data_IF_099757633958
#
_entry.id   IF_099757633958
#
_cell.length_a   1.000
_cell.length_b   1.000
_cell.length_c   1.000
_cell.angle_alpha   90.00
_cell.angle_beta   90.00
_cell.angle_gamma   90.00
#
_symmetry.space_group_name_H-M   'P 1'
#
loop_
_entity.id
_entity.type
_entity.pdbx_description
1 polymer ?
#
# COMPACT_ATOMS: atom_id res chain seq x y z
N UNK A 1 -14.77 -40.60 -60.09
CA UNK A 1 -14.27 -41.33 -59.16
C UNK A 1 -13.98 -40.94 -58.24
N UNK A 2 -14.77 -40.48 -56.95
CA UNK A 2 -15.49 -41.93 -55.48
C UNK A 2 -14.03 -41.81 -55.22
N UNK A 3 -13.66 -41.87 -53.72
CA UNK A 3 -14.53 -41.42 -53.06
C UNK A 3 -13.70 -40.51 -51.59
N UNK A 4 -14.46 -39.93 -50.56
CA UNK A 4 -13.47 -39.24 -49.40
C UNK A 4 -13.12 -40.90 -48.24
N UNK A 5 -12.25 -39.89 -47.36
CA UNK A 5 -11.91 -39.85 -46.25
C UNK A 5 -11.16 -39.22 -44.78
N UNK A 6 -11.84 -37.78 -44.37
CA UNK A 6 -11.93 -37.72 -43.45
C UNK A 6 -11.32 -37.70 -42.11
N UNK A 7 -11.03 -36.71 -40.87
CA UNK A 7 -11.07 -36.34 -39.99
C UNK A 7 -11.65 -35.87 -39.66
N UNK A 8 -12.13 -35.52 -38.18
CA UNK A 8 -13.21 -33.98 -37.57
C UNK A 8 -12.97 -33.93 -35.80
N UNK A 9 -13.52 -33.15 -35.53
CA UNK A 9 -14.30 -31.97 -35.71
C UNK A 9 -12.85 -31.07 -35.37
N UNK A 10 -12.53 -30.00 -34.84
CA UNK A 10 -13.66 -29.22 -33.98
C UNK A 10 -13.78 -27.65 -34.76
N UNK A 11 -14.66 -26.65 -34.51
CA UNK A 11 -14.77 -25.06 -34.87
C UNK A 11 -15.34 -24.86 -33.06
N UNK A 12 -14.87 -23.87 -32.57
CA UNK A 12 -14.93 -23.41 -31.56
C UNK A 12 -14.05 -22.36 -30.97
N UNK A 13 -14.03 -21.25 -30.28
CA UNK A 13 -14.66 -20.10 -30.65
C UNK A 13 -14.48 -19.06 -30.14
N UNK A 14 -14.59 -18.18 -30.80
CA UNK A 14 -13.96 -16.03 -30.61
C UNK A 14 -12.40 -15.89 -30.30
N UNK A 15 -11.66 -16.62 -30.75
CA UNK A 15 -10.29 -15.48 -30.59
C UNK A 15 -10.80 -14.13 -31.12
N UNK A 16 -11.47 -13.54 -30.87
CA UNK A 16 -11.98 -12.20 -31.53
C UNK A 16 -10.61 -11.20 -30.31
N UNK A 17 -9.57 -11.15 -31.19
CA UNK A 17 -8.31 -10.64 -30.85
C UNK A 17 -9.02 -9.08 -31.48
N UNK A 18 -9.73 -8.43 -30.28
CA UNK A 18 -10.13 -6.74 -30.86
C UNK A 18 -8.32 -6.06 -31.12
N UNK A 19 -8.46 -5.52 -32.23
CA UNK A 19 -6.96 -5.24 -32.39
C UNK A 19 -7.43 -3.76 -31.81
N UNK A 20 -5.95 -3.44 -30.90
CA UNK A 20 -6.44 -2.66 -29.68
C UNK A 20 -5.54 -1.54 -30.38
N UNK A 21 -6.69 -0.39 -31.28
CA UNK A 21 -6.33 1.22 -31.80
C UNK A 21 -5.10 1.82 -30.02
N UNK A 22 -4.30 1.76 -30.39
CA UNK A 22 -3.30 2.63 -29.74
C UNK A 22 -3.93 3.73 -29.19
N UNK A 23 -4.54 4.44 -29.56
CA UNK A 23 -5.28 5.88 -29.48
C UNK A 23 -6.57 5.84 -28.60
N UNK A 24 -7.04 4.80 -28.45
CA UNK A 24 -8.33 4.56 -27.55
C UNK A 24 -8.36 4.22 -25.79
N UNK A 25 -7.41 5.44 -25.21
CA UNK A 25 -7.03 5.78 -24.04
C UNK A 25 -8.00 5.13 -23.26
N UNK A 26 -8.99 5.24 -23.03
CA UNK A 26 -10.29 4.59 -22.08
C UNK A 26 -11.20 3.50 -22.07
N UNK A 27 -10.37 2.39 -22.49
CA UNK A 27 -11.69 1.49 -22.55
C UNK A 27 -11.95 0.03 -21.35
N UNK A 28 -11.27 0.57 -20.14
CA UNK A 28 -12.55 0.04 -19.26
C UNK A 28 -12.21 1.11 -18.25
N UNK A 29 -12.73 1.54 -17.68
CA UNK A 29 -13.60 3.17 -16.77
C UNK A 29 -13.09 2.27 -15.58
N UNK A 30 -13.97 1.76 -14.73
CA UNK A 30 -13.74 0.89 -13.51
C UNK A 30 -13.21 -0.37 -13.51
N UNK A 31 -11.80 -0.99 -13.29
CA UNK A 31 -11.82 -2.26 -13.93
C UNK A 31 -12.15 -2.73 -12.69
N UNK A 32 -12.34 -1.64 -11.52
CA UNK A 32 -12.85 -2.98 -9.89
C UNK A 32 -14.44 -3.26 -10.07
N UNK A 33 -15.01 -2.40 -11.50
CA UNK A 33 -16.44 -2.47 -11.16
C UNK A 33 -16.97 -3.81 -12.54
N UNK A 34 -15.67 -3.67 -13.63
CA UNK A 34 -16.02 -4.25 -14.81
C UNK A 34 -15.55 -5.97 -14.54
N UNK A 35 -14.81 -6.16 -13.44
CA UNK A 35 -14.43 -7.65 -12.78
C UNK A 35 -15.39 -8.42 -11.83
N UNK A 36 -16.07 -7.54 -11.39
CA UNK A 36 -17.45 -8.05 -10.79
C UNK A 36 -18.06 -8.63 -11.49
N UNK A 37 -18.43 -8.35 -12.55
CA UNK A 37 -19.41 -8.63 -13.53
C UNK A 37 -18.36 -9.85 -14.77
N UNK A 38 -17.63 -9.66 -14.44
CA UNK A 38 -16.38 -10.66 -15.67
C UNK A 38 -15.19 -11.49 -14.74
N UNK A 39 -15.35 -12.04 -13.37
CA UNK A 39 -13.97 -12.22 -12.84
C UNK A 39 -12.92 -12.92 -13.23
N UNK A 40 -13.36 -13.87 -14.62
CA UNK A 40 -12.45 -14.61 -15.07
C UNK A 40 -11.28 -14.20 -16.26
N UNK A 41 -11.77 -12.65 -16.50
CA UNK A 41 -11.07 -11.82 -17.18
C UNK A 41 -9.56 -11.66 -16.80
N UNK A 42 -8.57 -12.43 -17.21
CA UNK A 42 -7.04 -12.40 -16.53
C UNK A 42 -6.28 -11.24 -17.53
N UNK A 43 -6.81 -10.60 -18.55
CA UNK A 43 -6.38 -9.02 -19.11
C UNK A 43 -6.60 -8.31 -17.78
N UNK A 44 -7.90 -7.87 -17.36
CA UNK A 44 -8.18 -6.92 -16.55
C UNK A 44 -7.49 -7.24 -15.47
N UNK A 45 -7.48 -8.29 -14.83
CA UNK A 45 -6.82 -9.02 -13.41
C UNK A 45 -5.55 -8.86 -13.45
N UNK A 46 -4.76 -8.69 -14.76
CA UNK A 46 -3.20 -8.50 -14.70
C UNK A 46 -2.76 -7.15 -14.76
N UNK A 47 -3.85 -6.13 -15.28
CA UNK A 47 -3.73 -4.54 -14.54
C UNK A 47 -4.03 -4.46 -13.73
N UNK A 48 -4.90 -4.74 -12.97
CA UNK A 48 -5.47 -4.28 -11.36
C UNK A 48 -4.31 -4.95 -10.81
N UNK A 49 -3.22 -6.09 -11.11
CA UNK A 49 -2.47 -6.70 -10.27
C UNK A 49 -0.86 -6.35 -9.94
N UNK A 50 -0.86 -4.95 -11.14
CA UNK A 50 0.64 -4.34 -11.99
C UNK A 50 0.32 -3.08 -10.82
N UNK A 51 -0.54 -2.45 -10.70
CA UNK A 51 -0.75 -1.11 -10.03
C UNK A 51 -1.03 -1.07 -8.84
N UNK A 52 -0.48 -0.46 -7.97
CA UNK A 52 -0.67 -0.04 -6.47
C UNK A 52 -1.93 -0.15 -6.10
N UNK A 53 -2.53 0.95 -7.02
CA UNK A 53 -3.85 1.59 -6.40
C UNK A 53 -4.89 0.42 -6.68
N UNK A 54 -4.84 0.03 -7.58
CA UNK A 54 -5.92 -0.46 -8.13
C UNK A 54 -5.62 -2.29 -7.67
N UNK A 55 -4.84 -3.15 -7.38
CA UNK A 55 -4.59 -4.21 -6.53
C UNK A 55 -5.13 -4.10 -4.93
N UNK A 56 -5.04 -2.88 -4.48
CA UNK A 56 -5.23 -2.47 -2.92
C UNK A 56 -6.77 -2.19 -2.88
N UNK A 57 -7.43 -1.61 -3.98
CA UNK A 57 -8.95 -1.64 -4.24
C UNK A 57 -9.47 -2.88 -4.61
N UNK A 58 -8.25 -3.31 -5.14
CA UNK A 58 -9.59 -4.71 -5.52
C UNK A 58 -9.16 -6.09 -3.91
N UNK A 59 -8.26 -5.87 -3.49
CA UNK A 59 -8.09 -6.68 -2.18
C UNK A 59 -8.94 -6.06 -0.57
N UNK A 60 -9.74 -4.77 -1.22
CA UNK A 60 -10.22 -4.44 -0.55
C UNK A 60 -11.57 -4.61 -0.21
N UNK A 61 -12.32 -4.46 -1.45
CA UNK A 61 -13.65 -3.86 -2.04
C UNK A 61 -14.16 -5.89 -2.69
N UNK A 62 -13.20 -6.16 -3.28
CA UNK A 62 -13.67 -7.49 -3.85
C UNK A 62 -13.19 -8.47 -3.32
N UNK A 63 -12.16 -8.64 -2.71
CA UNK A 63 -11.75 -9.94 -2.04
C UNK A 63 -12.01 -9.63 -0.39
N UNK A 64 -12.04 -8.63 0.04
CA UNK A 64 -11.81 -7.99 1.74
C UNK A 64 -11.13 -9.08 2.42
N UNK A 65 -9.59 -9.39 1.91
CA UNK A 65 -9.27 -10.06 2.29
C UNK A 65 -7.36 -10.05 1.51
N UNK A 66 -6.53 -10.94 2.37
CA UNK A 66 -5.20 -10.51 1.41
C UNK A 66 -5.04 -11.03 0.06
N UNK A 67 -4.30 -10.39 -0.87
CA UNK A 67 -4.24 -10.78 -2.32
C UNK A 67 -3.25 -10.64 -2.80
N UNK A 68 -1.98 -12.18 -2.84
CA UNK A 68 -1.01 -12.13 -2.77
C UNK A 68 -0.39 -12.25 -4.18
N UNK A 69 -1.26 -11.95 -5.07
CA UNK A 69 -0.77 -12.08 -6.51
C UNK A 69 -0.51 -9.94 -7.01
N UNK A 70 -1.59 -9.53 -5.78
CA UNK A 70 -1.14 -8.07 -6.08
C UNK A 70 -0.23 -6.87 -5.52
N UNK A 71 0.05 -8.19 -4.29
CA UNK A 71 1.01 -8.02 -2.92
C UNK A 71 2.20 -6.84 -3.31
N UNK A 72 2.83 -7.91 -4.48
CA UNK A 72 3.79 -7.47 -5.26
C UNK A 72 3.67 -6.18 -6.21
N UNK A 73 2.68 -5.46 -6.06
CA UNK A 73 2.39 -4.22 -6.66
C UNK A 73 2.09 -3.34 -5.65
N UNK A 74 1.60 -3.82 -4.57
CA UNK A 74 1.26 -2.64 -3.82
C UNK A 74 2.26 -2.51 -2.46
N UNK A 75 3.42 -3.52 -2.45
CA UNK A 75 4.49 -3.27 -1.75
C UNK A 75 5.68 -2.05 -2.44
N UNK A 76 5.44 -1.69 -3.72
CA UNK A 76 6.07 -0.54 -3.86
C UNK A 76 6.00 0.76 -4.12
N UNK A 77 4.72 1.11 -3.59
CA UNK A 77 4.04 2.16 -2.83
C UNK A 77 4.20 2.22 -1.18
N UNK A 78 4.54 2.74 -0.35
CA UNK A 78 4.34 3.41 1.24
C UNK A 78 2.93 3.75 1.24
N UNK A 79 2.32 4.33 0.94
CA UNK A 79 1.03 4.89 0.73
C UNK A 79 -0.11 3.57 0.94
N UNK A 80 0.07 2.53 -0.27
CA UNK A 80 -0.48 1.22 -0.48
C UNK A 80 -0.49 0.30 0.39
N UNK A 81 1.36 0.51 1.01
CA UNK A 81 1.43 -0.59 1.53
C UNK A 81 0.85 -0.40 3.22
N UNK A 82 0.70 1.01 3.22
CA UNK A 82 0.15 1.43 4.85
C UNK A 82 -1.42 1.07 5.05
N UNK A 83 -2.13 1.37 3.44
CA UNK A 83 -3.54 1.36 3.51
C UNK A 83 -4.12 -0.08 3.02
N UNK A 84 -3.21 -1.01 3.04
CA UNK A 84 -3.42 -2.34 2.86
C UNK A 84 -3.51 -2.90 4.28
N UNK A 85 -2.13 -2.83 4.52
CA UNK A 85 -1.75 -3.04 6.29
C UNK A 85 -2.75 -3.14 7.46
N UNK A 86 -3.81 -1.62 7.04
CA UNK A 86 -4.15 -1.09 8.22
C UNK A 86 -5.85 -1.66 7.78
N UNK A 87 -6.33 -1.23 6.48
CA UNK A 87 -7.88 -1.37 6.18
C UNK A 87 -7.56 -3.01 5.86
N UNK A 88 -6.92 -4.00 4.77
CA UNK A 88 -7.10 -5.11 4.49
C UNK A 88 -6.86 -6.28 5.69
N UNK A 89 -5.38 -6.17 5.72
CA UNK A 89 -4.76 -6.90 6.99
C UNK A 89 -5.15 -6.77 8.17
N UNK A 90 -5.61 -5.50 8.70
CA UNK A 90 -5.57 -4.93 10.06
C UNK A 90 -4.81 -5.26 11.40
N UNK A 91 -3.54 -5.59 10.52
CA UNK A 91 -2.45 -5.75 11.28
C UNK A 91 -1.03 -5.90 10.67
N UNK A 92 0.31 -5.85 11.42
CA UNK A 92 1.80 -5.89 10.46
C UNK A 92 1.88 -6.84 9.58
N UNK A 93 2.30 -6.55 8.67
CA UNK A 93 2.86 -6.87 6.80
C UNK A 93 3.88 -6.50 6.67
N UNK A 94 5.11 -7.68 7.50
CA UNK A 94 6.94 -7.49 6.82
C UNK A 94 7.01 -7.13 5.22
N UNK A 95 6.32 -7.88 4.74
CA UNK A 95 6.22 -7.85 3.21
C UNK A 95 6.69 -6.83 2.44
N UNK A 96 5.53 -5.59 3.02
CA UNK A 96 5.37 -4.26 2.54
C UNK A 96 6.01 -3.23 3.94
N UNK A 97 6.42 -3.59 4.83
CA UNK A 97 7.07 -2.79 5.58
C UNK A 97 8.78 -2.19 4.93
N UNK A 98 9.59 -2.70 4.05
CA UNK A 98 10.26 -2.33 3.54
C UNK A 98 9.94 -1.16 2.30
N UNK A 99 8.51 -0.70 2.20
CA UNK A 99 8.08 0.47 0.90
C UNK A 99 7.86 1.60 2.56
N UNK A 100 7.16 1.45 3.25
CA UNK A 100 6.83 1.68 4.44
C UNK A 100 7.73 2.51 5.25
N UNK A 101 9.12 2.00 5.67
CA UNK A 101 10.38 2.99 6.05
C UNK A 101 10.77 3.83 5.14
N UNK A 102 10.39 3.94 3.66
CA UNK A 102 11.05 5.06 2.65
C UNK A 102 10.31 6.03 3.04
N UNK A 103 9.14 6.29 3.58
CA UNK A 103 8.24 7.67 3.69
C UNK A 103 7.78 7.55 5.07
N UNK A 104 8.33 8.60 6.01
CA UNK A 104 8.43 8.85 7.60
C UNK A 104 7.51 9.70 7.94
N UNK A 105 6.00 9.70 7.14
CA UNK A 105 4.65 9.94 7.10
C UNK A 105 3.88 8.49 7.42
N UNK A 106 4.15 7.61 5.71
CA UNK A 106 3.38 6.78 6.07
C UNK A 106 4.12 5.29 7.33
N UNK A 107 5.28 5.45 7.57
CA UNK A 107 6.28 5.30 9.19
C UNK A 107 5.63 5.69 10.16
N UNK A 108 5.27 7.32 10.57
CA UNK A 108 4.39 7.26 11.98
C UNK A 108 3.28 6.47 11.82
N UNK A 109 2.52 7.24 10.77
CA UNK A 109 1.07 6.50 10.51
C UNK A 109 0.95 4.79 10.54
N UNK A 110 1.80 4.12 10.20
CA UNK A 110 1.98 2.67 10.21
C UNK A 110 2.39 2.29 11.86
N UNK A 111 3.07 2.83 12.49
CA UNK A 111 4.08 2.99 13.92
C UNK A 111 2.22 3.31 14.42
N UNK A 112 1.64 4.30 14.41
CA UNK A 112 0.45 4.93 14.97
C UNK A 112 -0.76 3.89 14.88
N UNK A 113 -1.27 3.86 13.90
CA UNK A 113 -2.53 2.90 13.62
C UNK A 113 -2.69 1.27 13.25
N UNK A 114 -1.30 0.95 13.04
CA UNK A 114 -1.45 -0.51 12.61
C UNK A 114 -0.63 -1.73 13.55
N UNK A 115 1.25 -1.10 14.27
CA UNK A 115 1.69 -1.27 15.19
C UNK A 115 1.28 -0.56 16.49
N UNK A 116 0.66 0.23 16.57
CA UNK A 116 -0.29 0.79 17.91
C UNK A 116 0.53 1.19 18.99
N UNK A 117 2.09 1.42 18.72
CA UNK A 117 3.28 1.21 19.81
C UNK A 117 4.36 1.77 18.94
N UNK A 118 5.61 1.27 19.50
CA UNK A 118 7.23 1.79 19.31
C UNK A 118 7.37 0.54 17.87
N UNK A 119 8.20 1.57 17.12
CA UNK A 119 8.66 0.67 15.46
C UNK A 119 10.25 0.96 16.07
N UNK A 120 11.13 0.42 16.83
CA UNK A 120 12.23 0.38 16.49
C UNK A 120 13.04 0.67 15.04
N UNK A 121 12.78 0.04 13.96
CA UNK A 121 13.02 -0.12 12.68
C UNK A 121 13.33 0.65 12.34
N UNK A 122 12.85 2.03 12.67
CA UNK A 122 12.56 3.85 12.01
C UNK A 122 13.07 4.41 12.99
N UNK A 123 13.63 4.16 13.91
CA UNK A 123 13.75 5.67 15.36
C UNK A 123 14.87 6.17 14.71
N UNK A 124 16.29 5.35 14.53
CA UNK A 124 17.36 5.89 13.27
C UNK A 124 16.90 6.93 12.40
N UNK A 125 16.07 6.84 11.73
CA UNK A 125 15.49 7.81 10.55
C UNK A 125 14.75 8.89 11.55
N UNK A 126 13.63 8.52 11.97
CA UNK A 126 12.59 9.36 12.70
C UNK A 126 13.43 10.60 13.24
N UNK A 127 14.63 10.20 14.70
CA UNK A 127 15.69 11.39 14.93
C UNK A 127 16.12 11.88 14.02
N UNK A 128 16.50 11.82 13.00
CA UNK A 128 17.47 13.10 12.65
C UNK A 128 16.16 13.80 11.85
N UNK A 129 14.28 13.76 11.75
CA UNK A 129 14.08 15.24 11.64
C UNK A 129 12.96 15.83 12.85
N UNK A 130 13.10 16.65 13.35
CA UNK A 130 12.59 17.17 14.67
C UNK A 130 11.13 16.87 14.75
N UNK A 131 10.23 17.27 13.06
CA UNK A 131 8.86 17.54 13.26
C UNK A 131 8.45 15.90 13.54
N UNK A 132 9.06 14.97 12.91
CA UNK A 132 8.54 13.49 13.26
C UNK A 132 8.93 13.04 14.54
N UNK A 133 9.72 13.25 14.82
CA UNK A 133 10.72 12.80 15.79
C UNK A 133 9.61 13.70 17.24
N UNK A 134 9.05 14.47 17.31
CA UNK A 134 7.69 15.29 18.07
C UNK A 134 6.56 14.63 17.96
N UNK A 135 6.12 14.14 16.44
CA UNK A 135 4.69 13.51 16.79
C UNK A 135 5.11 12.25 17.39
N UNK A 136 5.84 11.45 16.13
CA UNK A 136 5.94 10.27 17.10
C UNK A 136 6.34 9.53 18.82
N UNK A 137 7.10 10.24 19.74
CA UNK A 137 7.04 10.86 20.63
C UNK A 137 5.84 11.09 21.39
N UNK A 138 4.91 12.00 20.81
CA UNK A 138 3.76 12.22 21.31
C UNK A 138 2.40 11.16 21.08
N UNK A 139 2.79 10.43 19.89
CA UNK A 139 1.70 10.02 19.46
C UNK A 139 1.91 8.54 19.82
N UNK A 140 2.97 7.62 19.57
CA UNK A 140 3.47 6.65 19.45
C UNK A 140 3.72 6.02 20.67
N UNK A 141 5.18 6.89 21.70
CA UNK A 141 5.78 6.66 22.48
C UNK A 141 4.44 7.04 23.90
N UNK A 142 3.72 8.15 24.05
CA UNK A 142 3.49 8.54 24.94
C UNK A 142 3.98 9.14 26.14
N UNK A 143 5.42 9.16 26.34
CA UNK A 143 6.52 9.83 27.65
C UNK A 143 7.49 9.70 26.66
N UNK A 144 8.68 9.68 27.55
CA UNK A 144 9.80 10.63 27.44
C UNK A 144 10.97 9.40 26.48
N UNK A 145 11.40 9.62 25.72
CA UNK A 145 12.19 8.95 24.82
C UNK A 145 13.61 9.44 24.98
N UNK A 146 14.17 8.33 24.68
CA UNK A 146 15.88 8.01 25.35
C UNK A 146 16.46 9.25 23.98
N UNK A 147 15.79 9.46 22.88
CA UNK A 147 16.75 10.32 22.04
C UNK A 147 16.02 11.84 21.87
N UNK A 148 15.15 12.44 22.82
CA UNK A 148 14.52 13.66 23.03
C UNK A 148 15.61 15.03 22.68
N UNK A 149 16.96 14.63 22.70
CA UNK A 149 17.98 15.88 22.50
C UNK A 149 17.52 15.82 20.89
N UNK A 150 16.72 15.05 20.22
CA UNK A 150 17.02 15.41 18.24
C UNK A 150 16.32 16.53 18.35
N UNK A 151 15.48 16.51 19.06
CA UNK A 151 13.61 17.34 18.96
C UNK A 151 14.42 18.78 19.41
N UNK A 152 15.18 18.40 20.48
CA UNK A 152 16.19 19.73 21.53
C UNK A 152 16.61 20.87 20.36
N UNK A 153 17.10 20.09 19.04
CA UNK A 153 17.99 20.89 17.81
C UNK A 153 17.23 21.98 17.24
N UNK A 154 15.54 21.86 17.25
CA UNK A 154 15.21 22.87 16.38
C UNK A 154 14.15 23.29 17.50
N UNK A 155 14.61 24.94 17.68
CA UNK A 155 13.82 25.85 18.77
C UNK A 155 12.46 25.34 18.76
N UNK A 156 11.68 25.64 17.67
CA UNK A 156 9.96 25.43 17.44
C UNK A 156 10.05 24.26 17.97
N UNK A 157 10.42 22.80 17.82
CA UNK A 157 9.63 21.53 18.14
C UNK A 157 10.25 21.69 19.86
N UNK A 158 11.44 22.14 19.91
CA UNK A 158 11.82 21.79 21.28
C UNK A 158 11.33 22.50 22.23
N UNK A 159 10.57 23.90 21.83
CA UNK A 159 9.40 24.25 22.91
C UNK A 159 7.99 24.00 22.83
N UNK A 160 7.87 23.12 21.68
CA UNK A 160 6.45 22.46 21.71
C UNK A 160 6.36 20.99 22.24
N UNK A 161 7.83 20.23 22.38
CA UNK A 161 7.94 19.77 23.56
C UNK A 161 8.26 19.48 25.17
N UNK A 162 8.90 20.67 25.47
CA UNK A 162 8.56 21.37 26.39
C UNK A 162 7.63 21.44 27.22
N UNK A 163 6.64 22.49 26.32
CA UNK A 163 5.39 22.39 26.87
C UNK A 163 4.73 21.25 27.13
N UNK A 164 4.15 20.39 26.07
CA UNK A 164 3.40 19.04 26.39
C UNK A 164 3.86 18.00 27.00
N UNK A 165 5.31 17.90 27.94
CA UNK A 165 5.83 16.91 28.53
C UNK A 165 5.96 17.94 30.32
N UNK A 166 5.12 19.03 30.26
CA UNK A 166 5.50 20.32 31.23
C UNK A 166 6.81 20.37 31.95
N UNK A 167 7.63 20.15 31.53
CA UNK A 167 9.06 20.77 31.26
C UNK A 167 9.94 22.00 31.15
N UNK A 168 8.81 22.81 32.06
CA UNK A 168 9.27 24.06 32.49
C UNK A 168 10.28 24.41 33.67
N UNK A 169 11.20 24.53 33.73
CA UNK A 169 12.45 23.91 34.62
C UNK A 169 13.54 25.43 34.23
N UNK A 170 13.29 26.80 34.59
CA UNK A 170 13.88 27.52 33.90
C UNK A 170 15.24 27.82 35.12
#
# INVERSE_FOLDING_TARGET
>A
MIVTRESKVILDEQDDILEFDEDDEDVFGDPIEYIKEHPDDKRVLNTIKQDPYWAYMYARDVIKGRWPEGEEAIKQDPYYAYAYAHEVINGRWPEGEEAIKQDLEWAYYYARHVIKGRWPEIEDTIKQYPYWAYYYTLDVIKGRWSDENTIKKDPYWAYWYCCDQGQWTI
#
